data_IF_436606875864
#
_entry.id   IF_436606875864
#
_cell.length_a   1.000
_cell.length_b   1.000
_cell.length_c   1.000
_cell.angle_alpha   90.00
_cell.angle_beta   90.00
_cell.angle_gamma   90.00
#
_symmetry.space_group_name_H-M   'P 1'
#
loop_
_entity.id
_entity.type
_entity.pdbx_description
1 polymer ?
#
# COMPACT_ATOMS: atom_id res chain seq x y z
N UNK A 1 -13.54 8.20 -7.42
CA UNK A 1 -12.36 7.48 -8.17
C UNK A 1 -12.91 7.17 -9.40
N UNK A 2 -12.80 8.48 -10.41
CA UNK A 2 -13.45 7.89 -12.00
C UNK A 2 -12.96 7.63 -13.10
N UNK A 3 -11.38 8.31 -12.51
CA UNK A 3 -10.03 8.58 -13.01
C UNK A 3 -9.22 7.32 -13.29
N UNK A 4 -8.91 6.89 -12.24
CA UNK A 4 -8.11 5.40 -11.88
C UNK A 4 -8.86 4.20 -11.97
N UNK A 5 -8.28 3.22 -12.34
CA UNK A 5 -8.54 1.91 -11.84
C UNK A 5 -7.66 1.14 -11.52
N UNK A 6 -7.88 0.81 -10.01
CA UNK A 6 -7.19 0.20 -9.13
C UNK A 6 -6.90 -2.00 -9.15
N UNK A 7 -5.76 -2.24 -9.62
CA UNK A 7 -5.76 -3.45 -9.66
C UNK A 7 -4.90 -4.33 -8.82
N UNK A 8 -5.19 -5.86 -8.88
CA UNK A 8 -4.04 -6.27 -7.46
C UNK A 8 -3.71 -7.95 -8.39
N UNK A 9 -2.00 -8.45 -8.31
CA UNK A 9 -1.81 -9.69 -8.40
C UNK A 9 -1.40 -10.15 -6.70
N UNK A 10 -2.17 -11.39 -6.54
CA UNK A 10 -2.09 -12.16 -5.18
C UNK A 10 -1.08 -13.48 -5.30
N UNK A 11 0.05 -13.24 -4.50
CA UNK A 11 1.02 -14.51 -4.38
C UNK A 11 0.89 -14.77 -3.28
N UNK A 12 0.16 -15.73 -2.87
CA UNK A 12 0.61 -16.36 -1.28
C UNK A 12 -0.47 -15.19 -0.46
N UNK A 13 0.82 -14.78 0.60
CA UNK A 13 0.85 -13.97 1.49
C UNK A 13 1.11 -12.45 1.04
N UNK A 14 1.68 -12.45 -0.19
CA UNK A 14 2.06 -10.81 -0.67
C UNK A 14 0.92 -10.91 -1.59
N UNK A 15 0.73 -9.47 -1.42
CA UNK A 15 0.14 -8.69 -3.01
C UNK A 15 0.51 -7.79 -3.85
N UNK A 16 1.03 -7.37 -4.75
CA UNK A 16 1.37 -6.06 -5.25
C UNK A 16 -0.29 -5.49 -6.37
N UNK A 17 0.07 -4.33 -5.96
CA UNK A 17 -1.19 -3.37 -6.59
C UNK A 17 -0.69 -2.57 -8.01
N UNK A 18 -1.49 -2.53 -8.47
CA UNK A 18 -1.30 -1.45 -9.86
C UNK A 18 -2.50 -0.03 -9.80
N UNK A 19 -1.72 0.52 -10.14
CA UNK A 19 -2.88 1.73 -10.05
C UNK A 19 -2.73 2.65 -11.99
N UNK A 20 -3.67 2.25 -12.85
CA UNK A 20 -4.13 2.77 -13.94
C UNK A 20 -4.57 3.71 -13.92
N UNK A 21 -4.08 4.59 -15.69
CA UNK A 21 -5.49 5.96 -15.33
C UNK A 21 -5.94 5.37 -17.17
N UNK A 22 -7.60 5.47 -16.16
CA UNK A 22 -8.67 5.30 -17.65
C UNK A 22 -8.45 6.04 -18.72
N UNK A 23 -8.03 6.91 -18.61
CA UNK A 23 -8.01 8.02 -20.14
C UNK A 23 -6.91 7.70 -20.78
N UNK A 24 -5.78 7.83 -20.07
CA UNK A 24 -4.68 7.19 -21.09
C UNK A 24 -3.98 6.06 -20.94
N UNK A 25 -4.63 5.13 -20.57
CA UNK A 25 -4.25 3.87 -19.88
C UNK A 25 -2.90 3.53 -19.62
N UNK A 26 -2.45 4.73 -19.22
CA UNK A 26 -0.68 4.34 -18.63
C UNK A 26 -0.75 3.89 -17.30
N UNK A 27 0.00 3.14 -16.72
CA UNK A 27 0.64 3.01 -15.48
C UNK A 27 1.13 3.72 -14.80
N UNK A 28 0.51 4.10 -13.72
CA UNK A 28 0.76 5.45 -13.15
C UNK A 28 1.65 5.37 -12.09
N UNK A 29 1.32 3.86 -11.38
CA UNK A 29 2.07 3.62 -10.12
C UNK A 29 2.43 1.63 -10.56
N UNK A 30 3.48 1.29 -10.84
CA UNK A 30 4.16 -0.18 -10.43
C UNK A 30 4.44 -0.28 -9.46
N UNK A 31 4.79 -1.44 -8.09
CA UNK A 31 4.66 -1.93 -7.09
C UNK A 31 4.23 -0.65 -5.79
N UNK A 32 3.05 -0.83 -5.52
CA UNK A 32 2.52 -0.99 -4.05
C UNK A 32 2.45 -2.70 -3.67
N UNK A 33 3.56 -2.42 -3.28
CA UNK A 33 3.80 -4.38 -2.63
C UNK A 33 3.98 -4.26 -1.10
N UNK A 34 2.32 -5.12 -0.68
CA UNK A 34 2.14 -5.47 0.93
C UNK A 34 2.03 -6.91 1.01
N UNK A 35 2.63 -7.66 2.12
CA UNK A 35 2.92 -8.60 2.65
C UNK A 35 2.79 -8.84 4.20
N UNK A 36 2.49 -10.17 4.46
CA UNK A 36 2.17 -10.42 5.32
C UNK A 36 2.78 -11.45 6.47
N UNK A 37 3.43 -11.08 7.26
CA UNK A 37 4.13 -11.68 8.49
C UNK A 37 3.30 -12.58 9.42
N UNK A 38 3.12 -13.41 9.03
CA UNK A 38 2.23 -13.86 10.20
C UNK A 38 2.99 -14.43 11.31
N UNK A 39 4.07 -14.62 11.69
CA UNK A 39 4.71 -14.93 12.81
C UNK A 39 5.29 -13.81 13.76
N UNK A 40 4.87 -12.72 12.94
CA UNK A 40 5.46 -11.30 13.74
C UNK A 40 3.77 -10.57 13.80
N UNK A 41 2.75 -11.30 13.57
CA UNK A 41 1.71 -10.43 13.19
C UNK A 41 1.63 -8.79 12.67
N UNK A 42 2.62 -8.92 11.57
CA UNK A 42 3.15 -7.72 10.75
C UNK A 42 2.20 -7.57 9.06
N UNK A 43 1.76 -6.57 9.06
CA UNK A 43 1.48 -6.08 7.57
C UNK A 43 2.42 -5.61 7.27
N UNK A 44 3.41 -5.97 6.48
CA UNK A 44 4.27 -4.88 5.85
C UNK A 44 4.30 -4.51 4.55
N UNK A 45 4.57 -3.07 4.42
CA UNK A 45 4.16 -1.99 3.61
C UNK A 45 6.26 -2.25 2.75
N UNK A 46 5.94 -2.78 1.77
CA UNK A 46 7.28 -3.26 1.37
C UNK A 46 8.17 -2.17 0.28
N UNK A 47 6.74 -1.59 -0.61
CA UNK A 47 6.85 -0.61 -1.50
C UNK A 47 5.46 0.29 -1.92
N UNK A 48 5.90 1.81 -1.59
CA UNK A 48 4.47 2.44 -1.34
C UNK A 48 4.86 4.00 -1.65
N UNK A 49 4.79 4.74 -3.34
CA UNK A 49 5.43 5.57 -3.78
C UNK A 49 4.04 6.85 -3.51
N UNK A 50 4.39 7.44 -2.24
CA UNK A 50 3.59 8.49 -1.93
C UNK A 50 3.13 9.78 -3.01
N UNK A 51 4.18 10.03 -4.27
CA UNK A 51 4.38 10.82 -5.63
C UNK A 51 3.19 10.59 -6.29
N UNK A 52 1.99 9.57 -6.26
CA UNK A 52 1.11 9.79 -7.00
C UNK A 52 0.14 11.15 -6.38
N UNK A 53 0.57 11.63 -5.58
CA UNK A 53 -0.22 13.03 -5.34
C UNK A 53 0.77 14.19 -6.43
N UNK A 54 1.42 13.98 -7.21
CA UNK A 54 2.37 14.69 -8.05
C UNK A 54 1.09 14.97 -9.43
N UNK A 55 0.29 14.46 -9.14
CA UNK A 55 -1.02 14.10 -10.13
C UNK A 55 -2.01 15.61 -10.51
N UNK A 56 -2.02 16.28 -11.24
CA UNK A 56 -3.40 17.25 -11.00
C UNK A 56 -4.50 16.71 -9.78
N UNK A 57 -4.94 17.86 -9.00
CA UNK A 57 -6.09 17.26 -8.30
C UNK A 57 -6.42 16.06 -7.24
N UNK A 58 -4.80 15.37 -7.38
CA UNK A 58 -4.54 14.40 -6.19
C UNK A 58 -4.12 14.54 -4.48
N UNK A 59 -3.95 15.40 -4.36
CA UNK A 59 -3.85 15.92 -2.87
C UNK A 59 -3.38 14.58 -2.05
N UNK A 60 -5.00 14.15 -1.85
CA UNK A 60 -5.56 13.02 -0.93
C UNK A 60 -5.38 11.34 -1.68
N UNK A 61 -5.14 11.39 -3.07
CA UNK A 61 -4.90 9.97 -3.85
C UNK A 61 -4.19 9.02 -2.92
N UNK A 62 -2.73 10.09 -2.60
CA UNK A 62 -1.74 8.71 -1.76
C UNK A 62 -2.42 7.94 -0.58
N UNK A 63 -3.23 8.79 0.10
CA UNK A 63 -3.69 8.59 1.47
C UNK A 63 -5.22 7.81 1.41
N UNK A 64 -6.12 7.68 0.33
CA UNK A 64 -6.83 7.09 0.19
C UNK A 64 -6.54 5.96 -0.52
N UNK A 65 -5.55 6.06 -1.71
CA UNK A 65 -4.66 4.66 -1.83
C UNK A 65 -4.34 3.49 -0.39
N UNK A 66 -3.54 4.40 -0.14
CA UNK A 66 -2.93 3.55 1.32
C UNK A 66 -3.85 2.89 2.19
N UNK A 67 -4.66 3.50 2.37
CA UNK A 67 -6.28 3.63 3.24
C UNK A 67 -7.28 2.02 2.56
N UNK A 68 -7.64 2.25 1.40
CA UNK A 68 -7.96 0.98 0.84
C UNK A 68 -7.16 -0.55 0.37
N UNK A 69 -6.30 0.06 0.22
CA UNK A 69 -5.11 -0.50 -0.37
C UNK A 69 -4.99 -1.76 0.87
N UNK A 70 -4.44 -1.13 2.28
CA UNK A 70 -4.57 -1.82 3.57
C UNK A 70 -5.50 -2.70 3.79
N UNK A 71 -6.82 -1.97 3.51
CA UNK A 71 -7.98 -2.94 4.34
C UNK A 71 -8.65 -4.06 2.82
N UNK A 72 -8.05 -3.59 1.58
CA UNK A 72 -8.06 -4.77 0.72
C UNK A 72 -7.01 -5.90 1.22
N UNK A 73 -6.13 -5.85 1.54
CA UNK A 73 -4.77 -6.59 1.80
C UNK A 73 -5.61 -7.20 3.06
N UNK A 74 -5.93 -7.00 3.66
CA UNK A 74 -6.39 -7.44 5.38
C UNK A 74 -7.70 -8.11 4.81
N UNK A 75 -8.48 -7.81 4.26
CA UNK A 75 -9.30 -8.64 3.58
C UNK A 75 -9.01 -9.99 2.80
N UNK A 76 -8.26 -9.53 1.94
CA UNK A 76 -7.53 -10.87 0.68
C UNK A 76 -7.00 -11.83 1.67
N UNK A 77 -6.35 -11.62 2.56
CA UNK A 77 -5.62 -12.32 3.51
C UNK A 77 -6.08 -12.82 4.90
N UNK A 78 -7.45 -12.52 5.54
CA UNK A 78 -7.82 -12.77 6.44
C UNK A 78 -7.32 -12.24 7.74
N UNK A 79 -6.85 -11.16 7.26
CA UNK A 79 -6.15 -10.37 9.10
C UNK A 79 -7.04 -10.23 9.81
N UNK A 80 -6.60 -10.27 11.22
CA UNK A 80 -7.27 -9.59 12.36
C UNK A 80 -6.97 -8.29 13.16
N UNK A 81 -7.93 -7.86 14.25
CA UNK A 81 -7.52 -6.71 14.63
C UNK A 81 -5.78 -6.90 15.74
N UNK A 82 -5.04 -8.03 15.78
CA UNK A 82 -4.34 -7.99 16.38
C UNK A 82 -2.65 -7.73 15.23
N UNK A 83 -3.20 -7.66 14.68
CA UNK A 83 -2.42 -7.31 13.29
C UNK A 83 -1.28 -6.22 13.17
N UNK A 84 -0.44 -5.98 13.09
CA UNK A 84 0.13 -4.19 13.07
C UNK A 84 0.85 -3.79 11.56
N UNK A 85 0.57 -3.05 11.27
CA UNK A 85 0.84 -1.62 10.26
C UNK A 85 2.93 -2.00 10.43
N UNK A 86 3.46 -2.03 9.42
CA UNK A 86 5.38 -1.85 9.86
C UNK A 86 5.63 -1.67 8.28
N UNK A 87 6.60 -0.53 8.40
CA UNK A 87 7.54 -0.04 7.13
C UNK A 87 8.19 0.45 7.30
N UNK A 88 9.38 0.65 6.32
CA UNK A 88 10.78 1.71 6.50
C UNK A 88 10.69 2.30 5.52
N UNK A 89 11.06 3.75 5.99
CA UNK A 89 10.85 5.17 4.60
C UNK A 89 12.17 5.68 5.47
N UNK A 90 12.18 6.99 4.31
CA UNK A 90 13.09 8.31 5.11
C UNK A 90 12.39 9.24 6.07
N UNK A 91 12.86 10.02 6.96
CA UNK A 91 12.19 11.13 7.69
C UNK A 91 11.37 11.43 6.99
N UNK A 92 12.01 12.30 6.09
CA UNK A 92 10.96 13.66 5.10
C UNK A 92 10.17 12.93 4.79
N UNK A 93 9.99 11.82 4.10
CA UNK A 93 8.64 11.21 3.75
C UNK A 93 7.62 10.60 4.87
N UNK A 94 8.23 10.29 5.78
CA UNK A 94 7.31 10.33 6.88
C UNK A 94 6.98 11.35 7.61
N UNK A 95 7.42 12.32 7.54
CA UNK A 95 6.99 13.74 8.14
C UNK A 95 5.67 14.24 7.41
N UNK A 96 5.91 14.24 5.99
CA UNK A 96 5.72 15.02 5.13
C UNK A 96 3.85 14.44 4.28
N UNK A 97 3.97 12.58 4.69
CA UNK A 97 3.23 12.01 4.38
C UNK A 97 2.42 11.27 5.52
N UNK A 98 3.57 9.87 6.18
CA UNK A 98 2.88 8.91 6.89
C UNK A 98 2.59 9.63 8.42
N UNK A 99 3.24 10.74 8.84
CA UNK A 99 2.56 11.07 10.09
C UNK A 99 1.00 11.80 9.76
N UNK A 100 0.85 12.36 9.09
CA UNK A 100 -0.60 12.67 8.17
C UNK A 100 -1.49 11.76 8.42
N UNK A 101 -1.23 10.39 8.40
CA UNK A 101 -2.36 9.46 7.98
C UNK A 101 -2.90 9.08 9.54
N UNK A 102 -3.77 9.56 10.48
CA UNK A 102 -4.04 9.71 11.66
C UNK A 102 -5.07 7.89 12.18
N UNK A 103 -5.74 7.63 10.75
CA UNK A 103 -6.19 6.40 11.05
C UNK A 103 -5.39 5.32 11.11
N UNK A 104 -3.81 5.16 11.69
CA UNK A 104 -3.03 3.56 11.35
C UNK A 104 -2.35 4.12 12.40
N UNK A 105 -2.42 5.76 13.39
CA UNK A 105 -1.43 5.94 14.28
C UNK A 105 -0.06 5.81 14.17
N UNK A 106 0.62 6.12 12.87
CA UNK A 106 1.81 5.72 12.43
C UNK A 106 2.76 6.10 13.24
N UNK A 107 3.76 5.43 13.73
CA UNK A 107 4.66 6.18 15.18
C UNK A 107 6.42 5.64 14.55
N UNK A 108 7.15 6.09 14.23
CA UNK A 108 8.55 6.04 14.47
C UNK A 108 8.94 5.33 15.29
N UNK A 109 9.29 3.78 15.17
CA UNK A 109 10.16 3.12 16.61
C UNK A 109 11.19 3.30 16.69
N UNK A 110 12.23 3.52 15.68
CA UNK A 110 13.87 3.10 15.54
C UNK A 110 14.20 3.52 14.61
N UNK A 111 15.30 4.60 14.44
CA UNK A 111 16.09 4.95 13.43
C UNK A 111 16.98 3.69 12.81
N UNK A 112 16.98 3.31 11.50
CA UNK A 112 17.54 2.33 11.34
C UNK A 112 18.99 3.04 10.54
N UNK A 113 20.22 1.92 10.27
CA UNK A 113 21.36 2.90 9.35
C UNK A 113 21.21 3.07 8.18
N UNK A 114 21.43 3.72 7.23
CA UNK A 114 21.42 4.40 6.39
C UNK A 114 19.90 5.29 5.91
N UNK A 115 19.89 6.13 6.68
CA UNK A 115 19.24 7.48 6.67
C UNK A 115 17.45 7.02 6.72
N UNK A 116 17.07 5.40 7.14
CA UNK A 116 15.38 5.37 7.36
C UNK A 116 15.41 5.17 8.39
N UNK A 117 13.87 5.03 9.10
CA UNK A 117 13.25 5.34 9.90
C UNK A 117 11.99 3.62 9.61
N UNK A 118 11.79 3.19 11.05
CA UNK A 118 11.39 1.67 11.43
C UNK A 118 9.48 2.73 12.06
N UNK A 119 8.59 2.45 11.01
CA UNK A 119 7.47 3.48 11.15
C UNK A 119 6.47 2.29 11.47
N UNK A 120 6.06 1.90 12.83
CA UNK A 120 4.63 1.26 12.92
C UNK A 120 4.16 1.92 13.40
N UNK A 121 2.30 0.85 13.25
CA UNK A 121 0.86 1.44 13.31
C UNK A 121 -0.11 0.63 13.76
N UNK A 122 -1.04 0.75 14.22
CA UNK A 122 -2.13 -0.04 14.37
C UNK A 122 -3.30 -0.44 13.08
N UNK A 123 -3.23 -1.99 12.79
CA UNK A 123 -4.91 -2.05 11.95
C UNK A 123 -5.73 -1.95 12.59
N UNK A 124 -6.65 -1.09 12.59
CA UNK A 124 -8.17 -1.04 12.35
C UNK A 124 -8.93 -1.95 11.80
N UNK A 125 -9.54 -2.96 12.10
CA UNK A 125 -10.46 -3.86 11.36
C UNK A 125 -11.48 -2.88 11.33
N UNK A 126 -12.03 -2.20 10.22
CA UNK A 126 -12.78 -1.37 9.69
C UNK A 126 -13.36 -2.04 8.58
N UNK A 127 -14.79 -2.13 8.30
CA UNK A 127 -15.77 -2.65 6.87
C UNK A 127 -15.48 -1.64 5.95
N UNK A 128 -14.60 -1.79 4.99
CA UNK A 128 -14.47 -0.92 4.35
C UNK A 128 -14.77 -1.52 2.60
N UNK A 129 -15.77 -0.92 2.12
CA UNK A 129 -16.15 -1.42 0.52
C UNK A 129 -14.41 -1.50 -0.31
N UNK A 130 -14.16 -2.38 -0.23
CA UNK A 130 -12.98 -2.08 -1.46
C UNK A 130 -13.09 -3.11 -2.86
N UNK A 131 -14.61 -3.07 -3.47
CA UNK A 131 -14.83 -4.15 -4.50
C UNK A 131 -14.24 -3.23 -6.00
N UNK A 132 -13.71 -1.61 -5.67
CA UNK A 132 -13.46 -1.35 -6.75
C UNK A 132 -12.22 -1.86 -7.41
N UNK A 133 -11.45 -2.34 -6.29
CA UNK A 133 -10.07 -3.10 -6.97
C UNK A 133 -9.93 -4.48 -7.15
N UNK A 134 -9.81 -4.64 -8.71
CA UNK A 134 -9.81 -5.85 -9.12
C UNK A 134 -8.55 -6.86 -9.64
N UNK A 135 -8.70 -7.97 -9.65
CA UNK A 135 -8.24 -8.94 -9.45
C UNK A 135 -7.53 -8.88 -11.18
N UNK A 136 -5.94 -8.83 -11.01
CA UNK A 136 -5.14 -8.93 -12.17
C UNK A 136 -5.31 -10.30 -12.98
N UNK A 137 -5.42 -10.59 -14.14
CA UNK A 137 -5.21 -11.56 -14.95
C UNK A 137 -3.63 -11.09 -15.95
N UNK A 138 -2.86 -11.37 -15.14
CA UNK A 138 -1.45 -11.73 -16.14
C UNK A 138 -1.82 -12.55 -17.24
N UNK A 139 -1.26 -11.87 -18.38
CA UNK A 139 -0.73 -12.69 -19.20
C UNK A 139 0.09 -13.73 -19.42
N UNK A 140 0.31 -14.70 -19.71
CA UNK A 140 1.52 -15.43 -19.97
C UNK A 140 3.16 -14.88 -19.64
N UNK A 141 3.61 -13.76 -20.57
CA UNK A 141 4.58 -13.13 -20.86
C UNK A 141 5.07 -12.10 -19.37
N UNK A 142 4.14 -11.66 -18.95
CA UNK A 142 4.61 -10.23 -17.56
C UNK A 142 5.14 -11.10 -16.37
N UNK A 143 5.70 -10.92 -16.04
CA UNK A 143 6.64 -11.37 -14.39
C UNK A 143 5.50 -10.35 -13.78
N UNK A 144 5.03 -11.32 -12.71
CA UNK A 144 4.45 -11.05 -11.93
C UNK A 144 4.36 -10.24 -10.43
N UNK A 145 6.07 -10.38 -10.39
CA UNK A 145 6.56 -9.18 -9.83
C UNK A 145 8.15 -8.51 -10.26
N UNK A 146 8.27 -7.04 -10.48
CA UNK A 146 9.08 -6.43 -11.52
C UNK A 146 10.27 -6.24 -10.23
N UNK A 147 11.18 -7.30 -10.07
CA UNK A 147 12.56 -7.24 -9.11
C UNK A 147 13.56 -6.09 -10.35
N UNK A 148 12.83 -4.69 -9.99
CA UNK A 148 13.78 -3.44 -10.21
C UNK A 148 14.63 -3.01 -8.84
#
# INVERSE_FOLDING_TARGET
MRRYALSYHKEGDCIEYFITDKITHENISRALVLSLNRYSNQINVAKFYPELAKQTESKYLSAACFYLLIHHFAKCCHVSEKYRIFLQTRPPVYKDFYSLLNDFDLQIKRAVLCETVEVWGDYPPVPVDTSMIEEKVLEDDEPAFLFE
#
